data_IF_489705943536
#
_entry.id   IF_489705943536
#
_cell.length_a   1.000
_cell.length_b   1.000
_cell.length_c   1.000
_cell.angle_alpha   90.00
_cell.angle_beta   90.00
_cell.angle_gamma   90.00
#
_symmetry.space_group_name_H-M   'P 1'
#
loop_
_entity.id
_entity.type
_entity.pdbx_description
1 polymer ?
#
# COMPACT_ATOMS: atom_id res chain seq x y z
N UNK A 1 -44.83 18.07 -22.10
CA UNK A 1 -43.31 17.91 -21.32
C UNK A 1 -43.33 16.96 -19.91
N UNK A 2 -43.69 17.78 -19.06
CA UNK A 2 -43.87 17.15 -17.19
C UNK A 2 -44.04 15.44 -17.25
N UNK A 3 -45.86 15.23 -18.05
CA UNK A 3 -46.12 13.89 -17.94
C UNK A 3 -44.86 12.74 -18.25
N UNK A 4 -44.43 13.23 -19.12
CA UNK A 4 -43.48 12.29 -19.91
C UNK A 4 -42.00 12.41 -18.95
N UNK A 5 -42.04 13.06 -18.25
CA UNK A 5 -40.78 13.27 -17.51
C UNK A 5 -41.10 12.42 -16.69
N UNK A 6 -42.25 12.89 -15.65
CA UNK A 6 -43.01 11.75 -14.50
C UNK A 6 -43.21 10.38 -15.10
N UNK A 7 -44.01 10.27 -15.96
CA UNK A 7 -43.59 8.99 -15.93
C UNK A 7 -42.49 8.03 -16.45
N UNK A 8 -41.80 8.23 -16.75
CA UNK A 8 -39.90 7.96 -17.03
C UNK A 8 -39.42 7.81 -15.68
N UNK A 9 -39.57 8.91 -14.90
CA UNK A 9 -38.50 8.52 -14.05
C UNK A 9 -39.38 7.71 -12.52
N UNK A 10 -40.71 7.42 -12.91
CA UNK A 10 -41.76 6.15 -11.86
C UNK A 10 -41.60 5.08 -12.89
N UNK A 11 -41.65 4.72 -13.84
CA UNK A 11 -40.26 3.81 -14.63
C UNK A 11 -39.23 3.64 -14.08
N UNK A 12 -38.36 3.92 -13.68
CA UNK A 12 -36.91 4.16 -13.56
C UNK A 12 -36.77 3.65 -12.08
N UNK A 13 -37.85 4.28 -11.51
CA UNK A 13 -37.85 4.35 -10.13
C UNK A 13 -37.86 2.29 -9.97
N UNK A 14 -39.07 2.30 -10.24
CA UNK A 14 -39.53 0.64 -10.40
C UNK A 14 -38.48 -0.35 -10.50
N UNK A 15 -37.95 0.05 -11.74
CA UNK A 15 -37.05 -0.85 -12.58
C UNK A 15 -35.89 -0.69 -11.09
N UNK A 16 -35.03 0.36 -10.82
CA UNK A 16 -34.16 0.45 -9.46
C UNK A 16 -35.13 -0.43 -8.48
N UNK A 17 -36.10 -0.38 -7.91
CA UNK A 17 -36.52 -1.35 -7.11
C UNK A 17 -36.41 -2.71 -7.36
N UNK A 18 -36.82 -3.08 -8.54
CA UNK A 18 -36.82 -4.62 -8.81
C UNK A 18 -35.34 -5.21 -9.05
N UNK A 19 -34.56 -4.67 -9.59
CA UNK A 19 -33.31 -4.56 -9.36
C UNK A 19 -32.89 -5.22 -8.18
N UNK A 20 -32.41 -3.72 -7.55
CA UNK A 20 -32.86 -4.55 -6.21
C UNK A 20 -32.90 -5.62 -5.30
N UNK A 21 -34.11 -5.80 -5.18
CA UNK A 21 -34.91 -6.66 -5.16
C UNK A 21 -34.66 -8.09 -5.57
N UNK A 22 -34.44 -8.39 -6.28
CA UNK A 22 -33.62 -9.38 -7.38
C UNK A 22 -32.38 -9.66 -6.47
N UNK A 23 -31.14 -8.93 -6.08
CA UNK A 23 -30.22 -8.51 -5.46
C UNK A 23 -30.18 -8.91 -4.29
N UNK A 24 -31.53 -8.63 -3.58
CA UNK A 24 -31.38 -8.94 -1.83
C UNK A 24 -31.93 -10.38 -1.58
N UNK A 25 -32.30 -10.56 -2.54
CA UNK A 25 -32.98 -12.27 -2.84
C UNK A 25 -31.84 -13.01 -3.05
N UNK A 26 -31.06 -12.60 -3.47
CA UNK A 26 -29.35 -13.54 -4.14
C UNK A 26 -28.56 -13.34 -3.11
N UNK A 27 -28.73 -12.14 -2.73
CA UNK A 27 -27.86 -12.10 -1.33
C UNK A 27 -28.30 -13.02 0.00
N UNK A 28 -29.50 -13.31 0.26
CA UNK A 28 -30.65 -13.97 1.25
C UNK A 28 -30.19 -15.26 0.80
N UNK A 29 -30.33 -15.36 -0.58
CA UNK A 29 -29.96 -16.79 -0.93
C UNK A 29 -28.58 -17.42 -0.61
N UNK A 30 -27.77 -16.23 -1.03
CA UNK A 30 -25.93 -16.69 -0.63
C UNK A 30 -25.98 -16.93 0.86
N UNK A 31 -26.41 -16.26 1.79
CA UNK A 31 -26.40 -15.99 3.06
C UNK A 31 -27.07 -17.57 4.18
N UNK A 32 -28.38 -17.60 3.30
CA UNK A 32 -28.93 -18.96 3.55
C UNK A 32 -28.30 -20.16 3.44
N UNK A 33 -27.29 -19.79 2.09
CA UNK A 33 -26.36 -21.25 1.97
C UNK A 33 -25.47 -21.30 2.78
N UNK A 34 -24.42 -20.67 2.89
CA UNK A 34 -23.64 -20.02 3.88
C UNK A 34 -24.23 -20.03 5.44
N UNK A 35 -25.05 -20.09 5.82
CA UNK A 35 -25.21 -20.47 7.29
C UNK A 35 -25.99 -21.77 7.35
N UNK A 36 -26.58 -22.25 6.55
CA UNK A 36 -26.55 -23.71 6.36
C UNK A 36 -25.24 -24.62 6.43
N UNK A 37 -24.51 -23.60 5.49
CA UNK A 37 -22.99 -24.43 5.42
C UNK A 37 -21.89 -24.61 6.63
N UNK A 38 -22.54 -23.67 7.25
CA UNK A 38 -21.29 -23.07 8.74
C UNK A 38 -21.48 -24.55 9.30
N UNK A 39 -22.31 -25.16 9.43
CA UNK A 39 -22.77 -26.01 10.37
C UNK A 39 -21.82 -27.82 10.30
N UNK A 40 -21.58 -27.72 8.98
CA UNK A 40 -20.91 -29.09 8.67
C UNK A 40 -19.53 -28.99 7.77
N UNK A 41 -18.76 -28.04 8.26
CA UNK A 41 -17.42 -27.86 6.89
C UNK A 41 -16.45 -28.53 7.75
N UNK A 42 -16.26 -29.60 7.34
CA UNK A 42 -14.80 -30.15 7.32
C UNK A 42 -13.62 -28.94 6.34
N UNK A 43 -12.49 -29.15 7.34
CA UNK A 43 -11.57 -28.27 6.98
C UNK A 43 -10.69 -28.81 5.40
N UNK A 44 -11.17 -29.43 5.00
CA UNK A 44 -10.78 -30.47 4.26
C UNK A 44 -11.48 -30.27 2.54
N UNK A 45 -12.80 -29.85 2.84
CA UNK A 45 -13.60 -29.13 1.95
C UNK A 45 -13.41 -28.14 1.37
N UNK A 46 -13.30 -27.54 2.98
CA UNK A 46 -12.55 -25.64 2.26
C UNK A 46 -11.30 -25.48 1.59
N UNK A 47 -10.38 -26.44 1.57
CA UNK A 47 -9.02 -26.75 1.12
C UNK A 47 -9.07 -26.74 -0.40
N UNK A 48 -10.35 -27.94 -0.55
CA UNK A 48 -10.80 -28.16 -1.65
C UNK A 48 -11.31 -27.35 -2.50
N UNK A 49 -11.88 -26.49 -2.28
CA UNK A 49 -12.76 -25.70 -2.46
C UNK A 49 -11.66 -23.91 -3.26
N UNK A 50 -10.37 -23.84 -2.01
CA UNK A 50 -9.43 -22.69 -1.98
C UNK A 50 -8.62 -23.56 -3.07
N UNK A 51 -7.92 -24.66 -3.21
CA UNK A 51 -7.35 -25.12 -5.00
C UNK A 51 -8.35 -25.13 -5.73
N UNK A 52 -9.75 -25.56 -5.74
CA UNK A 52 -10.31 -25.37 -7.19
C UNK A 52 -10.69 -23.81 -7.83
N UNK A 53 -10.71 -22.89 -7.03
CA UNK A 53 -10.61 -21.33 -7.44
C UNK A 53 -8.98 -20.84 -7.59
N UNK A 54 -8.56 -21.44 -7.17
CA UNK A 54 -6.75 -21.31 -7.30
C UNK A 54 -6.50 -21.99 -8.76
N UNK A 55 -6.80 -22.73 -8.57
CA UNK A 55 -6.82 -23.80 -10.41
C UNK A 55 -7.69 -22.32 -11.69
N UNK A 56 -9.13 -22.26 -11.29
CA UNK A 56 -9.64 -21.60 -12.12
C UNK A 56 -9.01 -20.33 -12.06
N UNK A 57 -8.38 -19.42 -11.55
CA UNK A 57 -7.57 -18.27 -12.01
C UNK A 57 -6.33 -18.78 -12.14
N UNK A 58 -5.89 -19.76 -12.73
CA UNK A 58 -4.92 -19.60 -13.27
C UNK A 58 -4.97 -20.02 -15.14
N UNK A 59 -6.10 -20.14 -16.07
CA UNK A 59 -5.97 -19.85 -17.08
C UNK A 59 -6.77 -19.23 -17.47
N UNK A 60 -7.25 -17.69 -16.73
CA UNK A 60 -7.07 -16.51 -17.34
C UNK A 60 -5.73 -15.96 -17.71
N UNK A 61 -5.71 -15.38 -19.08
CA UNK A 61 -4.23 -14.49 -19.16
C UNK A 61 -4.21 -13.23 -17.47
N UNK A 62 -3.61 -13.91 -16.41
CA UNK A 62 -3.56 -12.78 -15.39
C UNK A 62 -2.12 -12.43 -15.32
N UNK A 63 -1.88 -10.82 -15.35
CA UNK A 63 -0.79 -10.50 -15.00
C UNK A 63 -0.26 -11.57 -13.67
N UNK A 64 0.93 -12.27 -13.92
CA UNK A 64 1.78 -12.94 -12.95
C UNK A 64 2.21 -12.22 -11.89
N UNK A 65 1.48 -12.25 -10.80
CA UNK A 65 1.94 -11.24 -9.80
C UNK A 65 2.76 -12.22 -9.52
N UNK A 66 4.71 -11.87 -9.53
CA UNK A 66 5.52 -12.12 -8.82
C UNK A 66 6.59 -11.65 -7.45
N UNK A 67 5.17 -11.04 -6.84
CA UNK A 67 5.79 -10.25 -6.00
C UNK A 67 5.87 -11.26 -4.16
N UNK A 68 5.63 -12.01 -4.52
CA UNK A 68 5.58 -14.07 -3.82
C UNK A 68 6.92 -14.70 -4.15
N UNK A 69 8.01 -14.48 -5.41
CA UNK A 69 8.21 -14.76 -5.83
C UNK A 69 10.25 -14.90 -4.87
N UNK A 70 10.52 -15.92 -4.45
CA UNK A 70 11.57 -15.57 -3.40
C UNK A 70 12.76 -14.67 -3.68
N UNK A 71 13.56 -14.45 -4.77
CA UNK A 71 14.31 -12.87 -5.09
C UNK A 71 13.47 -12.29 -4.64
N UNK A 72 12.06 -11.60 -5.09
CA UNK A 72 11.41 -10.28 -4.93
C UNK A 72 11.01 -10.51 -3.00
N UNK A 73 11.01 -11.39 -2.33
CA UNK A 73 10.57 -11.19 -1.03
C UNK A 73 11.95 -11.14 -0.45
N UNK A 74 13.09 -12.23 -0.67
CA UNK A 74 14.64 -12.08 -0.09
C UNK A 74 14.77 -9.95 -0.67
N UNK A 75 14.66 -9.86 -1.87
CA UNK A 75 14.47 -8.13 -2.12
C UNK A 75 13.94 -7.58 -0.73
N UNK A 76 13.09 -7.54 -0.61
CA UNK A 76 12.01 -6.88 0.58
C UNK A 76 12.39 -6.48 1.56
N UNK A 77 12.63 -8.26 2.26
CA UNK A 77 12.98 -8.55 3.87
C UNK A 77 14.03 -7.95 4.11
N UNK A 78 14.99 -8.00 2.87
CA UNK A 78 16.49 -8.10 3.54
C UNK A 78 17.03 -7.40 4.67
N UNK A 79 16.33 -6.34 5.03
CA UNK A 79 16.95 -5.36 6.35
C UNK A 79 15.58 -5.64 7.44
N UNK A 80 15.35 -6.66 7.93
CA UNK A 80 13.43 -6.35 8.62
C UNK A 80 13.97 -6.83 9.65
N UNK A 81 15.47 -7.15 9.86
CA UNK A 81 15.93 -7.12 11.64
C UNK A 81 16.31 -5.62 11.79
N UNK A 82 16.95 -5.10 11.36
CA UNK A 82 17.38 -3.89 11.46
C UNK A 82 16.54 -2.40 10.95
N UNK A 83 15.89 -2.53 10.38
CA UNK A 83 14.99 -1.34 9.67
C UNK A 83 13.30 -1.84 9.75
N UNK A 84 12.98 -0.61 9.90
CA UNK A 84 11.27 -0.46 9.28
C UNK A 84 11.29 -0.28 7.99
N UNK A 85 10.67 -1.21 6.95
CA UNK A 85 10.40 -1.44 6.04
C UNK A 85 9.00 -0.63 5.68
N UNK A 86 9.06 0.02 4.53
CA UNK A 86 7.88 0.39 3.56
C UNK A 86 7.76 0.41 2.52
N UNK A 87 6.24 0.33 1.99
CA UNK A 87 6.07 0.15 0.35
C UNK A 87 5.31 1.28 0.13
N UNK A 88 5.46 2.11 -0.79
CA UNK A 88 4.77 2.77 -1.99
C UNK A 88 4.49 2.35 -3.17
N UNK A 89 3.22 2.42 -3.74
CA UNK A 89 2.89 1.68 -5.15
C UNK A 89 2.80 3.46 -5.86
N UNK A 90 3.44 2.90 -7.35
CA UNK A 90 3.78 3.80 -8.36
C UNK A 90 3.08 3.66 -9.62
N UNK A 91 1.94 4.09 -10.58
CA UNK A 91 1.94 3.82 -11.35
C UNK A 91 3.02 3.65 -13.11
N UNK A 92 4.02 4.56 -12.71
CA UNK A 92 4.74 4.28 -13.76
C UNK A 92 6.45 4.93 -13.45
N UNK A 93 7.26 3.60 -14.27
CA UNK A 93 8.45 3.36 -13.64
C UNK A 93 9.22 4.79 -13.63
N UNK A 94 8.72 5.75 -14.61
CA UNK A 94 9.46 7.13 -14.73
C UNK A 94 9.22 8.22 -12.99
N UNK A 95 7.98 7.76 -12.13
CA UNK A 95 8.01 7.73 -11.13
C UNK A 95 8.87 7.18 -9.93
N UNK A 96 9.03 6.10 -10.08
CA UNK A 96 9.70 5.41 -9.11
C UNK A 96 11.32 5.64 -9.69
N UNK A 97 11.56 5.59 -10.83
CA UNK A 97 13.11 5.92 -10.85
C UNK A 97 13.72 7.03 -10.14
N UNK A 98 12.32 8.53 -10.33
CA UNK A 98 12.61 9.91 -9.80
C UNK A 98 12.39 9.59 -8.39
N UNK A 99 11.74 9.11 -7.86
CA UNK A 99 11.57 8.90 -6.34
C UNK A 99 12.80 8.35 -5.90
N UNK A 100 13.69 6.93 -6.58
CA UNK A 100 15.23 6.82 -6.43
C UNK A 100 16.60 7.79 -6.43
N UNK A 101 15.91 8.63 -7.53
CA UNK A 101 17.28 9.73 -7.62
C UNK A 101 16.92 11.22 -6.81
N UNK A 102 15.82 10.93 -6.66
CA UNK A 102 15.88 12.46 -5.85
C UNK A 102 14.92 12.52 -4.15
N UNK A 103 14.50 11.19 -3.30
CA UNK A 103 14.29 10.88 -2.82
C UNK A 103 12.41 10.84 -2.73
N UNK A 104 12.14 10.39 -1.27
CA UNK A 104 10.26 10.24 -1.25
C UNK A 104 9.45 11.18 -0.80
N UNK A 105 8.80 12.23 -1.82
CA UNK A 105 8.04 12.85 -1.33
C UNK A 105 6.56 12.84 -0.71
N UNK A 106 6.14 13.67 0.88
CA UNK A 106 4.72 13.09 1.18
C UNK A 106 4.54 14.05 1.63
N UNK A 107 3.06 14.61 1.82
CA UNK A 107 2.20 15.57 2.33
C UNK A 107 1.66 15.12 3.77
N UNK A 108 1.14 15.90 4.85
CA UNK A 108 0.97 15.63 6.03
C UNK A 108 1.90 14.88 7.12
N UNK A 109 1.51 13.17 6.66
CA UNK A 109 1.84 12.26 7.37
C UNK A 109 2.43 11.06 5.68
N UNK A 110 3.73 10.81 6.13
CA UNK A 110 4.23 9.41 5.69
C UNK A 110 3.60 8.59 5.76
N UNK A 111 2.91 7.78 6.38
CA UNK A 111 2.11 6.60 7.01
C UNK A 111 0.60 6.79 5.91
N UNK A 112 0.11 7.84 5.65
CA UNK A 112 -0.87 8.16 4.46
C UNK A 112 -0.45 7.97 2.53
N UNK A 113 1.05 7.30 2.61
CA UNK A 113 1.81 7.62 1.04
C UNK A 113 2.38 6.40 1.27
N UNK A 114 3.17 5.76 2.12
CA UNK A 114 3.68 4.98 2.28
C UNK A 114 3.17 3.55 3.41
N UNK A 115 3.24 2.43 3.22
CA UNK A 115 3.22 1.36 4.10
C UNK A 115 3.75 0.31 4.96
N UNK A 116 4.01 0.55 5.79
CA UNK A 116 4.74 -0.11 6.60
C UNK A 116 4.74 -1.68 6.24
N UNK A 117 5.52 -2.69 6.78
CA UNK A 117 5.15 -4.06 5.67
C UNK A 117 6.16 -4.58 6.50
N UNK A 118 5.70 -6.24 7.34
CA UNK A 118 6.32 -7.31 7.91
C UNK A 118 6.76 -8.38 7.05
N UNK A 119 7.57 -8.98 7.16
CA UNK A 119 7.69 -10.51 6.44
C UNK A 119 6.79 -11.98 7.28
N UNK A 120 5.16 -11.27 6.87
CA UNK A 120 3.97 -12.38 7.29
C UNK A 120 3.49 -11.77 5.78
N UNK A 121 3.38 -13.38 4.71
CA UNK A 121 2.45 -13.32 3.53
C UNK A 121 1.28 -12.78 3.99
N UNK A 122 0.33 -13.26 5.07
CA UNK A 122 -1.19 -12.48 4.77
C UNK A 122 -1.29 -11.12 4.99
N UNK A 123 -0.43 -10.16 5.50
CA UNK A 123 -0.57 -8.91 5.71
C UNK A 123 0.02 -8.26 4.50
N UNK A 124 1.05 -9.09 3.57
CA UNK A 124 2.08 -8.55 2.81
C UNK A 124 0.92 -8.72 1.48
N UNK A 125 0.11 -10.29 1.56
CA UNK A 125 -1.27 -10.04 0.59
C UNK A 125 -2.83 -9.50 0.46
N UNK A 126 -2.15 -8.95 1.93
CA UNK A 126 -3.84 -7.75 2.16
C UNK A 126 -3.35 -6.78 1.24
N UNK A 127 -2.35 -6.11 2.48
CA UNK A 127 -2.30 -4.45 1.48
C UNK A 127 -1.30 -4.48 -0.26
N UNK A 128 -1.03 -5.43 -0.07
CA UNK A 128 -0.93 -5.77 -2.16
C UNK A 128 -2.36 -6.01 -2.40
N UNK A 129 -3.21 -6.28 -1.98
CA UNK A 129 -4.38 -6.74 -2.90
C UNK A 129 -5.56 -5.28 -2.70
N UNK A 130 -5.52 -4.29 -1.43
CA UNK A 130 -5.69 -3.10 -1.54
C UNK A 130 -4.83 -2.19 -2.21
N UNK A 131 -3.46 -1.94 -2.53
CA UNK A 131 -2.77 -1.26 -2.81
C UNK A 131 -2.39 -1.38 -4.69
N UNK A 132 -2.57 -2.37 -5.40
CA UNK A 132 -1.84 -3.19 -6.48
C UNK A 132 -2.90 -2.05 -7.85
N UNK A 133 -3.74 -1.65 -7.40
CA UNK A 133 -4.53 -0.67 -8.22
C UNK A 133 -4.01 0.51 -8.54
N UNK A 134 -3.02 1.09 -7.57
CA UNK A 134 -2.35 2.85 -7.92
C UNK A 134 -0.95 2.63 -8.80
N UNK A 135 -0.72 1.34 -9.08
CA UNK A 135 -0.06 0.88 -9.99
C UNK A 135 1.11 -0.72 -10.04
N UNK A 136 1.65 -0.38 -10.92
CA UNK A 136 2.75 -2.04 -10.70
C UNK A 136 3.72 -1.93 -9.96
N UNK A 137 4.99 -0.46 -9.59
CA UNK A 137 6.20 -1.06 -9.64
C UNK A 137 5.87 -0.07 -7.92
N UNK A 138 6.61 -0.86 -6.68
CA UNK A 138 6.37 -1.39 -5.54
C UNK A 138 8.14 -0.50 -5.47
N UNK A 139 7.97 0.79 -4.79
CA UNK A 139 9.03 1.14 -4.10
C UNK A 139 9.06 0.78 -2.56
N UNK A 140 10.62 0.63 -1.96
CA UNK A 140 10.91 0.08 -1.03
C UNK A 140 11.76 0.79 -0.56
N UNK A 141 11.41 1.50 0.45
CA UNK A 141 11.92 2.15 1.20
C UNK A 141 12.62 1.70 2.69
N UNK A 142 13.59 1.54 3.58
CA UNK A 142 14.10 1.49 4.63
C UNK A 142 14.41 2.37 5.66
N UNK A 143 13.86 2.12 6.54
CA UNK A 143 14.59 3.43 7.71
C UNK A 143 15.23 2.24 8.38
N UNK A 144 16.86 2.68 9.64
CA UNK A 144 17.37 1.74 10.39
C UNK A 144 16.69 2.13 11.62
N UNK A 145 16.15 1.08 12.68
CA UNK A 145 15.97 1.13 13.78
C UNK A 145 16.86 2.07 14.67
N UNK A 146 18.09 2.05 14.80
CA UNK A 146 18.55 2.84 15.44
C UNK A 146 17.78 4.37 15.38
N UNK A 147 17.93 4.79 14.03
CA UNK A 147 17.64 5.93 13.57
C UNK A 147 16.79 6.45 14.00
N UNK A 148 15.53 5.58 13.35
CA UNK A 148 14.08 6.25 13.67
C UNK A 148 13.97 6.08 15.22
N UNK A 149 14.59 5.02 15.89
CA UNK A 149 13.86 5.18 17.24
C UNK A 149 14.88 6.55 18.26
N UNK A 150 15.81 6.76 17.92
CA UNK A 150 16.62 8.01 18.27
C UNK A 150 15.75 9.16 18.50
N UNK A 151 15.03 9.71 16.94
CA UNK A 151 14.58 10.98 16.45
C UNK A 151 13.61 10.50 17.17
N UNK A 152 12.63 9.90 17.24
CA UNK A 152 11.66 9.31 17.94
C UNK A 152 11.26 9.57 19.63
N UNK A 153 12.38 9.18 20.08
CA UNK A 153 12.87 9.60 21.78
C UNK A 153 12.85 11.04 21.76
N UNK A 154 13.68 11.77 21.00
CA UNK A 154 14.37 13.37 21.01
C UNK A 154 12.69 13.51 20.65
N UNK A 155 11.99 13.62 19.89
CA UNK A 155 10.72 13.96 19.49
C UNK A 155 9.80 14.50 21.32
N UNK A 156 9.70 12.78 21.20
CA UNK A 156 8.98 12.96 22.93
C UNK A 156 9.54 14.06 23.66
N UNK A 157 11.17 14.24 23.84
CA UNK A 157 11.86 14.84 24.72
C UNK A 157 11.57 16.45 24.02
N UNK A 158 11.44 16.75 23.47
CA UNK A 158 10.70 17.99 23.11
C UNK A 158 9.65 18.54 22.93
N UNK A 159 8.58 17.33 23.45
CA UNK A 159 7.03 17.71 23.21
C UNK A 159 6.67 17.88 22.41
N UNK A 160 7.27 17.46 20.75
CA UNK A 160 6.66 17.76 19.17
C UNK A 160 6.06 16.20 19.44
N UNK A 161 4.52 16.05 20.29
CA UNK A 161 4.27 14.43 19.35
C UNK A 161 3.41 14.29 18.11
N UNK A 162 3.72 15.53 17.54
CA UNK A 162 2.97 15.96 16.55
C UNK A 162 3.77 15.85 14.82
N UNK A 163 4.78 15.73 15.60
CA UNK A 163 5.92 15.24 14.50
C UNK A 163 6.40 13.82 14.65
N UNK A 164 6.12 13.25 13.23
CA UNK A 164 7.15 11.95 13.05
C UNK A 164 8.71 11.89 13.03
N UNK A 165 9.15 10.86 12.79
CA UNK A 165 10.54 10.67 12.89
C UNK A 165 10.97 11.34 11.22
N UNK A 166 9.82 10.75 10.49
CA UNK A 166 10.09 11.03 8.75
C UNK A 166 10.26 12.26 8.52
N UNK A 167 9.46 13.15 9.00
CA UNK A 167 9.75 14.54 8.93
C UNK A 167 10.82 15.21 8.96
N UNK A 168 11.27 14.84 10.35
CA UNK A 168 13.19 15.14 10.73
C UNK A 168 14.01 14.44 9.25
N UNK A 169 14.04 13.04 9.34
CA UNK A 169 14.64 12.44 7.96
C UNK A 169 14.37 13.16 6.70
N UNK A 170 13.93 14.00 6.39
CA UNK A 170 13.83 14.57 5.16
C UNK A 170 15.24 15.53 5.18
N UNK A 171 15.82 14.61 3.53
CA UNK A 171 17.32 15.59 3.35
C UNK A 171 16.90 16.53 2.91
N UNK A 172 16.18 17.75 2.82
CA UNK A 172 15.55 18.94 2.37
C UNK A 172 14.68 19.91 3.10
N UNK A 173 15.20 20.60 3.64
CA UNK A 173 13.43 21.53 4.42
C UNK A 173 12.62 21.49 3.59
N UNK A 174 11.07 21.28 4.50
CA UNK A 174 9.64 21.48 3.67
C UNK A 174 9.78 22.75 2.76
N UNK A 175 8.54 22.34 1.62
CA UNK A 175 8.30 23.27 1.45
C UNK A 175 6.92 23.64 1.03
N UNK A 176 6.54 24.54 0.44
CA UNK A 176 4.69 25.10 0.50
C UNK A 176 4.66 24.94 -1.17
N UNK A 177 3.89 23.71 -1.15
CA UNK A 177 3.28 23.90 -3.12
C UNK A 177 2.64 24.71 -3.75
N UNK A 178 2.06 24.28 -4.39
CA UNK A 178 1.08 25.26 -5.36
C UNK A 178 -0.40 25.08 -5.27
N UNK A 179 -0.74 24.37 -4.05
CA UNK A 179 -1.88 24.18 -3.20
C UNK A 179 -1.64 24.27 -1.86
N UNK A 180 -1.07 24.99 -1.62
CA UNK A 180 -0.49 25.45 0.00
C UNK A 180 -0.30 24.25 0.99
N UNK A 181 -0.36 23.13 0.53
CA UNK A 181 0.19 22.38 1.64
C UNK A 181 1.31 21.88 1.37
N UNK A 182 2.17 21.42 2.75
CA UNK A 182 3.72 21.63 3.08
C UNK A 182 4.34 20.20 2.44
N UNK A 183 5.33 19.97 1.96
CA UNK A 183 6.04 18.63 1.42
C UNK A 183 7.21 18.28 1.71
N UNK A 184 7.12 16.94 2.28
CA UNK A 184 8.73 16.78 2.90
C UNK A 184 8.94 15.86 1.70
N UNK A 185 10.31 15.75 1.70
CA UNK A 185 11.09 14.82 0.91
C UNK A 185 12.24 14.13 1.92
N UNK A 186 11.74 12.69 1.97
CA UNK A 186 12.42 11.45 2.68
C UNK A 186 13.64 11.59 1.71
N UNK A 187 14.96 10.96 2.28
CA UNK A 187 16.22 11.19 1.31
C UNK A 187 16.41 10.13 0.93
N UNK A 188 16.81 9.87 -0.35
CA UNK A 188 16.67 9.38 -1.00
C UNK A 188 17.67 7.87 -0.89
N UNK A 189 18.91 8.11 0.36
CA UNK A 189 19.88 7.13 1.07
C UNK A 189 18.61 5.88 1.49
N UNK A 190 17.08 6.51 1.92
CA UNK A 190 15.92 5.44 2.29
C UNK A 190 15.32 4.73 1.38
N UNK A 191 15.64 5.10 0.57
CA UNK A 191 15.05 4.36 -0.62
C UNK A 191 15.75 2.96 -1.27
N UNK A 192 15.33 2.07 -1.15
CA UNK A 192 16.19 0.56 -1.31
C UNK A 192 16.40 0.24 -2.70
N UNK A 193 15.17 0.55 -3.41
CA UNK A 193 14.97 0.34 -4.86
C UNK A 193 13.59 0.36 -5.27
N UNK A 194 13.15 -0.10 -6.18
CA UNK A 194 11.84 -0.74 -6.94
C UNK A 194 11.42 -1.88 -7.23
N UNK A 195 10.80 -2.38 -7.10
CA UNK A 195 10.12 -3.92 -8.02
C UNK A 195 8.99 -3.71 -8.89
N UNK A 196 8.77 -3.91 -9.85
CA UNK A 196 7.61 -4.20 -10.80
C UNK A 196 7.59 -6.12 -10.45
N UNK A 197 6.28 -5.62 -9.57
CA UNK A 197 5.34 -6.73 -9.53
C UNK A 197 5.01 -7.97 -10.55
N UNK A 198 4.59 -7.11 -11.57
CA UNK A 198 4.04 -8.42 -12.93
C UNK A 198 5.17 -9.11 -13.01
N UNK A 199 6.52 -7.84 -13.23
CA UNK A 199 7.88 -9.30 -14.14
C UNK A 199 8.83 -9.77 -13.24
N UNK A 200 8.32 -9.40 -11.91
CA UNK A 200 9.72 -9.56 -10.39
C UNK A 200 10.77 -8.71 -10.91
N UNK A 201 10.58 -7.32 -11.91
CA UNK A 201 11.92 -7.21 -11.88
C UNK A 201 12.40 -6.08 -10.35
N UNK A 202 13.81 -6.24 -10.26
CA UNK A 202 14.72 -5.22 -9.19
C UNK A 202 15.32 -3.94 -9.64
N UNK A 203 14.90 -3.06 -9.15
CA UNK A 203 15.74 -2.20 -9.02
C UNK A 203 16.42 -1.37 -7.78
N UNK A 204 17.72 -2.02 -7.54
CA UNK A 204 18.12 -1.25 -6.48
C UNK A 204 19.05 0.06 -6.57
N UNK A 205 18.69 0.68 -5.53
CA UNK A 205 19.15 1.95 -5.62
C UNK A 205 21.16 1.60 -4.65
N UNK A 206 21.87 2.42 -5.30
CA UNK A 206 23.34 2.16 -5.78
C UNK A 206 23.85 3.26 -4.49
N UNK A 207 23.03 3.88 -3.82
CA UNK A 207 23.01 4.90 -3.00
C UNK A 207 22.44 4.53 -1.48
N UNK A 208 21.50 3.41 -1.40
CA UNK A 208 20.97 3.02 -0.13
C UNK A 208 21.82 2.77 0.85
N UNK A 209 21.45 2.94 1.93
CA UNK A 209 22.04 3.76 3.49
C UNK A 209 21.03 3.64 4.29
N UNK A 210 20.10 2.47 5.08
CA UNK A 210 19.11 2.76 5.82
C UNK A 210 19.83 3.71 7.05
N UNK A 211 21.21 3.11 7.65
CA UNK A 211 21.58 3.73 8.97
C UNK A 211 21.92 5.25 8.44
N UNK A 212 21.61 6.08 7.00
CA UNK A 212 21.77 7.00 6.86
C UNK A 212 21.90 8.39 8.17
N UNK A 213 22.99 8.83 8.44
CA UNK A 213 22.89 10.40 9.53
C UNK A 213 23.20 11.07 8.69
N UNK A 214 21.74 11.84 8.68
CA UNK A 214 21.78 13.51 7.81
C UNK A 214 22.27 14.43 8.83
N UNK A 215 22.88 15.53 9.16
CA UNK A 215 23.46 16.67 9.70
C UNK A 215 21.65 17.18 9.77
N UNK A 216 21.28 16.66 10.92
CA UNK A 216 20.02 17.64 11.34
C UNK A 216 20.36 18.63 11.78
N UNK A 217 19.95 19.56 11.01
CA UNK A 217 20.40 21.45 11.72
C UNK A 217 19.64 21.52 12.61
N UNK A 218 20.03 22.56 14.12
CA UNK A 218 19.15 22.65 14.99
C UNK A 218 17.76 23.36 14.43
N UNK A 219 17.75 23.90 12.85
CA UNK A 219 16.48 24.63 12.50
C UNK A 219 15.30 24.02 11.96
N UNK A 220 15.47 22.59 12.29
CA UNK A 220 14.68 21.67 11.82
C UNK A 220 13.98 20.65 12.65
N UNK A 221 14.87 21.18 14.24
CA UNK A 221 14.50 20.60 15.43
C UNK A 221 13.61 21.68 16.22
N UNK A 222 13.92 22.65 15.70
CA UNK A 222 12.53 24.10 16.78
C UNK A 222 11.90 24.11 15.35
#
# INVERSE_FOLDING_TARGET
MEYIVISLLICYIAYVHYQMNKKDRLIETMVNKFSRIEKDWDTNQILLLLEEHRLLHSTTTISRNRLFDEPVIKFLFANENDSKIFIHYTKDELTAKKILREGFRFIEAFEKTAEQVYNDSVDLSYKHNVRKYYGKYIVVICIGNEIYNHFNEELIHLNKQNTQPEHILSGIPSFINENEEEVFTLSKQFVKGYINYETGTIVQNSEFSPSYKYFVTKEQLN
#
